data_IF_437333160739
#
_entry.id   IF_437333160739
#
_cell.length_a   1.000
_cell.length_b   1.000
_cell.length_c   1.000
_cell.angle_alpha   90.00
_cell.angle_beta   90.00
_cell.angle_gamma   90.00
#
_symmetry.space_group_name_H-M   'P 1'
#
loop_
_entity.id
_entity.type
_entity.pdbx_description
1 polymer ?
#
# COMPACT_ATOMS: atom_id res chain seq x y z
N UNK A 1 49.11 2.00 -14.52
CA UNK A 1 48.30 2.20 -13.23
C UNK A 1 47.30 2.88 -13.48
N UNK A 2 45.44 2.57 -14.21
CA UNK A 2 44.66 3.26 -14.73
C UNK A 2 44.07 3.03 -13.62
N UNK A 3 43.44 4.32 -13.32
CA UNK A 3 42.15 4.02 -12.02
C UNK A 3 41.05 4.20 -12.41
N UNK A 4 40.09 2.73 -12.14
CA UNK A 4 38.49 3.05 -12.61
C UNK A 4 37.86 4.25 -11.49
N UNK A 5 36.95 5.03 -12.82
CA UNK A 5 35.87 5.75 -12.47
C UNK A 5 35.27 5.50 -11.45
N UNK A 6 35.03 6.05 -10.05
CA UNK A 6 34.38 5.99 -8.99
C UNK A 6 33.29 6.37 -9.74
N UNK A 7 31.95 5.53 -9.46
CA UNK A 7 30.38 5.47 -9.89
C UNK A 7 30.09 6.47 -8.37
N UNK A 8 29.67 8.19 -8.61
CA UNK A 8 28.96 8.37 -7.83
C UNK A 8 27.74 8.33 -7.22
N UNK A 9 27.78 8.19 -5.83
CA UNK A 9 26.83 7.57 -5.17
C UNK A 9 24.90 8.75 -5.61
N UNK A 10 24.30 7.80 -6.08
CA UNK A 10 22.45 8.83 -5.95
C UNK A 10 22.58 9.18 -4.67
N UNK A 11 21.92 10.53 -4.47
CA UNK A 11 21.65 11.61 -3.57
C UNK A 11 20.60 10.78 -2.34
N UNK A 12 20.71 10.18 -1.60
CA UNK A 12 19.20 9.74 -0.72
C UNK A 12 17.56 10.24 -0.68
N UNK A 13 17.26 9.38 -1.20
CA UNK A 13 15.56 9.82 -1.51
C UNK A 13 14.80 11.07 -0.35
N UNK A 14 15.56 10.57 0.48
CA UNK A 14 15.09 11.61 2.00
C UNK A 14 15.62 13.70 1.63
N UNK A 15 17.09 13.18 0.99
CA UNK A 15 17.60 14.54 0.85
C UNK A 15 17.01 15.29 -0.44
N UNK A 16 16.70 14.39 -1.53
CA UNK A 16 16.26 14.90 -2.55
C UNK A 16 14.75 15.76 -2.10
N UNK A 17 13.59 14.83 -0.91
CA UNK A 17 12.66 15.35 -0.91
C UNK A 17 13.04 17.04 0.13
N UNK A 18 13.92 16.43 1.15
CA UNK A 18 14.25 17.83 1.90
C UNK A 18 14.52 18.93 0.95
N UNK A 19 15.41 19.09 0.12
CA UNK A 19 15.96 19.84 -1.49
C UNK A 19 14.20 20.61 -1.88
N UNK A 20 13.65 19.85 -2.14
CA UNK A 20 12.29 20.26 -2.88
C UNK A 20 11.36 20.76 -1.82
N UNK A 21 11.14 20.63 -0.84
CA UNK A 21 10.73 20.76 0.33
C UNK A 21 11.16 22.61 1.05
N UNK A 22 12.54 22.62 0.92
CA UNK A 22 13.48 23.16 1.48
C UNK A 22 13.34 24.78 0.25
N UNK A 23 13.35 23.99 -0.72
CA UNK A 23 13.11 25.32 -2.09
C UNK A 23 11.78 25.69 -2.00
N UNK A 24 10.81 25.15 -1.82
CA UNK A 24 9.12 25.91 -2.29
C UNK A 24 9.28 26.47 -0.33
N UNK A 25 9.69 26.23 0.84
CA UNK A 25 9.70 27.04 2.08
C UNK A 25 10.42 28.48 1.74
N UNK A 26 11.62 28.80 1.17
CA UNK A 26 12.29 29.40 0.82
C UNK A 26 11.86 30.33 0.18
N UNK A 27 11.57 29.83 -0.93
CA UNK A 27 11.00 30.88 -2.15
C UNK A 27 9.62 31.47 -1.83
N UNK A 28 8.88 30.93 -0.20
CA UNK A 28 7.38 31.52 0.31
C UNK A 28 6.04 30.70 -0.62
N UNK A 29 6.65 29.81 -1.35
CA UNK A 29 5.29 28.73 -2.13
C UNK A 29 4.90 27.93 -0.74
N UNK A 30 5.84 27.76 0.25
CA UNK A 30 4.85 27.22 1.69
C UNK A 30 4.50 28.02 2.42
N UNK A 31 3.70 29.13 2.78
CA UNK A 31 3.64 30.24 3.68
C UNK A 31 4.11 29.72 4.85
N UNK A 32 4.65 30.76 5.89
CA UNK A 32 4.15 29.95 6.99
C UNK A 32 3.13 29.72 7.82
N UNK A 33 3.20 28.84 9.05
CA UNK A 33 1.74 28.19 9.28
C UNK A 33 1.13 27.45 8.75
N UNK A 34 1.76 27.16 7.42
CA UNK A 34 1.53 25.47 6.73
C UNK A 34 1.72 24.50 7.11
N UNK A 35 0.41 23.41 7.72
CA UNK A 35 0.80 22.19 7.94
C UNK A 35 1.04 20.96 7.08
N UNK A 36 2.48 20.54 7.08
CA UNK A 36 3.26 19.82 6.66
C UNK A 36 2.91 18.38 6.93
N UNK A 37 1.93 17.24 5.70
CA UNK A 37 1.67 16.19 6.48
C UNK A 37 2.32 15.24 5.91
N UNK A 38 2.92 13.63 6.53
CA UNK A 38 3.63 12.93 5.53
C UNK A 38 2.59 12.18 4.04
N UNK A 39 1.63 12.33 4.28
CA UNK A 39 0.62 11.52 3.33
C UNK A 39 1.05 12.15 2.12
N UNK A 40 -0.42 13.66 2.09
CA UNK A 40 -0.12 14.12 0.82
C UNK A 40 1.55 14.62 0.37
N UNK A 41 2.83 14.60 0.95
CA UNK A 41 3.97 14.58 0.84
C UNK A 41 4.64 13.62 -0.80
N UNK A 42 4.01 12.01 0.33
CA UNK A 42 4.02 11.39 -0.39
C UNK A 42 3.07 10.78 -1.80
N UNK A 43 2.08 11.31 -1.64
CA UNK A 43 1.37 11.49 -2.74
C UNK A 43 1.72 12.24 -3.64
N UNK A 44 1.73 13.37 -3.40
CA UNK A 44 3.19 15.11 -4.61
C UNK A 44 4.14 14.23 -5.28
N UNK A 45 5.10 13.39 -4.39
CA UNK A 45 6.49 13.15 -4.97
C UNK A 45 6.31 11.92 -4.99
N UNK A 46 5.06 11.42 -5.30
CA UNK A 46 5.07 9.69 -5.71
C UNK A 46 5.94 8.81 -4.78
N UNK A 47 5.99 8.94 -3.52
CA UNK A 47 7.10 8.00 -2.69
C UNK A 47 6.58 7.26 -2.00
N UNK A 48 7.19 6.17 -1.21
CA UNK A 48 6.72 5.61 0.09
C UNK A 48 6.33 7.42 1.36
N UNK A 49 5.90 6.46 2.69
CA UNK A 49 5.84 7.55 3.38
C UNK A 49 7.51 7.62 4.31
N UNK A 50 8.17 6.61 4.13
CA UNK A 50 9.09 6.59 5.35
C UNK A 50 10.13 7.48 5.18
N UNK A 51 10.86 7.68 3.57
CA UNK A 51 11.79 8.84 3.46
C UNK A 51 11.33 10.45 3.48
N UNK A 52 9.77 10.36 3.43
CA UNK A 52 9.12 11.71 3.69
C UNK A 52 9.23 12.32 5.15
N UNK A 53 9.02 10.74 6.17
CA UNK A 53 9.04 11.26 7.54
C UNK A 53 10.97 11.15 7.07
N UNK A 54 11.78 10.96 7.26
CA UNK A 54 13.34 11.56 7.23
C UNK A 54 13.44 12.84 6.69
N UNK A 55 12.73 13.07 5.90
CA UNK A 55 12.96 14.47 4.88
C UNK A 55 12.15 15.59 6.09
N UNK A 56 11.40 15.20 6.57
CA UNK A 56 10.47 16.33 7.81
C UNK A 56 11.46 16.35 9.08
N UNK A 57 11.83 15.01 9.56
CA UNK A 57 13.17 15.62 10.96
C UNK A 57 13.82 16.28 10.57
N UNK A 58 14.62 16.07 9.23
CA UNK A 58 15.66 16.84 8.60
C UNK A 58 15.40 18.32 8.95
N UNK A 59 14.11 19.02 7.91
CA UNK A 59 13.89 19.97 7.83
C UNK A 59 13.58 20.36 9.32
N UNK A 60 13.47 19.94 10.55
CA UNK A 60 12.70 20.11 11.89
C UNK A 60 13.85 20.27 12.55
N UNK A 61 15.09 19.63 12.13
CA UNK A 61 16.24 19.86 12.76
C UNK A 61 17.10 21.25 11.93
N UNK A 62 16.38 21.29 10.80
CA UNK A 62 17.22 22.57 10.08
C UNK A 62 16.61 24.24 10.42
N UNK A 63 15.34 23.94 11.47
CA UNK A 63 14.61 25.20 11.72
C UNK A 63 13.83 26.19 11.03
N UNK A 64 13.56 24.88 9.68
CA UNK A 64 12.54 25.39 8.80
C UNK A 64 11.43 25.28 9.24
N UNK A 65 11.11 24.09 9.70
CA UNK A 65 9.46 23.76 10.04
C UNK A 65 9.78 22.86 11.50
N UNK A 66 8.85 23.21 12.38
CA UNK A 66 8.48 22.96 13.97
C UNK A 66 7.45 21.99 14.43
N UNK A 67 7.31 21.23 15.61
CA UNK A 67 6.13 20.51 16.03
C UNK A 67 5.01 21.37 16.52
N UNK A 68 4.06 21.49 16.78
CA UNK A 68 2.75 21.77 17.06
C UNK A 68 1.91 21.16 17.80
N UNK A 69 0.75 21.73 18.47
CA UNK A 69 -0.46 20.67 18.90
C UNK A 69 -1.20 20.10 17.58
N UNK A 70 -1.11 19.23 17.29
CA UNK A 70 -1.72 18.93 16.30
C UNK A 70 -0.99 17.65 15.28
N UNK A 71 -1.03 16.86 14.32
CA UNK A 71 -0.60 16.48 13.34
C UNK A 71 0.39 16.85 12.48
N UNK A 72 1.50 16.71 12.44
CA UNK A 72 2.48 17.29 11.16
C UNK A 72 2.95 17.96 11.99
N UNK A 73 4.17 19.26 11.29
CA UNK A 73 4.79 20.16 11.38
C UNK A 73 4.47 21.35 11.01
N UNK A 74 4.61 22.27 11.22
CA UNK A 74 4.17 24.02 10.83
C UNK A 74 5.20 24.20 9.73
N UNK A 75 5.33 25.05 9.42
CA UNK A 75 6.70 25.36 8.15
C UNK A 75 6.52 27.00 8.83
N UNK A 76 7.69 27.00 9.16
CA UNK A 76 8.54 28.54 9.43
C UNK A 76 9.10 28.30 10.88
N UNK A 77 10.01 28.87 11.29
CA UNK A 77 10.55 29.17 12.47
C UNK A 77 9.91 29.03 13.85
N UNK A 78 10.09 28.61 15.09
CA UNK A 78 9.20 28.35 16.21
C UNK A 78 8.67 29.14 16.59
N UNK A 79 7.84 30.36 16.52
CA UNK A 79 7.69 31.80 16.99
C UNK A 79 6.13 31.33 17.40
N UNK A 80 6.43 32.20 18.60
CA UNK A 80 4.88 32.27 19.33
C UNK A 80 3.69 32.76 18.51
N UNK A 81 2.20 32.12 18.34
CA UNK A 81 1.23 32.72 17.36
C UNK A 81 0.70 32.59 16.48
N UNK A 82 1.95 31.52 15.67
CA UNK A 82 1.47 31.39 14.19
C UNK A 82 0.30 30.24 14.13
N UNK A 83 -0.65 30.98 13.46
CA UNK A 83 -1.94 29.79 13.23
C UNK A 83 -1.53 29.06 12.68
N UNK A 84 -2.53 27.76 12.68
CA UNK A 84 -1.99 26.00 11.68
C UNK A 84 -2.96 26.57 10.14
N UNK A 85 -2.42 26.39 9.21
CA UNK A 85 -2.77 26.73 7.88
C UNK A 85 -3.12 25.15 6.85
N UNK A 86 -4.05 24.91 7.15
CA UNK A 86 -4.85 22.95 6.86
C UNK A 86 -5.29 23.76 5.62
N UNK A 87 -4.56 23.57 4.63
CA UNK A 87 -4.72 23.61 2.85
C UNK A 87 -4.08 22.94 2.18
N UNK A 88 -4.62 21.99 1.14
CA UNK A 88 -3.81 21.11 0.50
C UNK A 88 -2.40 21.81 -0.33
N UNK A 89 -1.52 20.61 -0.32
CA UNK A 89 -0.68 21.05 -1.01
C UNK A 89 -0.59 21.19 -2.59
N UNK A 90 -1.79 20.64 -3.46
CA UNK A 90 -2.32 21.26 -4.20
C UNK A 90 -2.23 22.66 -4.63
N UNK A 91 -2.71 23.40 -3.40
CA UNK A 91 -3.91 24.61 -3.68
C UNK A 91 -2.72 25.79 -3.82
N UNK A 92 -1.32 25.24 -3.48
CA UNK A 92 0.36 26.17 -3.79
C UNK A 92 0.68 25.96 -4.83
N UNK A 93 1.35 27.17 -5.64
CA UNK A 93 2.13 26.66 -6.94
C UNK A 93 3.84 25.95 -6.48
N UNK A 94 3.21 24.83 -6.46
CA UNK A 94 4.40 23.69 -5.85
C UNK A 94 5.46 24.34 -6.78
N UNK A 95 6.67 23.91 -6.62
CA UNK A 95 7.62 23.75 -8.00
C UNK A 95 8.58 22.52 -7.25
N UNK A 96 8.54 21.73 -8.38
CA UNK A 96 9.49 20.45 -7.93
C UNK A 96 10.43 20.97 -9.26
N UNK A 97 11.98 21.46 -8.74
CA UNK A 97 13.22 21.93 -9.68
C UNK A 97 13.32 20.60 -10.37
N UNK A 98 13.89 21.09 -11.92
CA UNK A 98 13.96 19.91 -12.95
C UNK A 98 15.14 18.73 -12.35
N UNK A 99 16.35 18.79 -11.81
CA UNK A 99 17.37 18.33 -11.47
C UNK A 99 16.33 17.01 -10.37
N UNK A 100 15.33 17.81 -9.70
CA UNK A 100 14.63 16.84 -8.71
C UNK A 100 14.08 16.25 -9.25
N UNK A 101 13.12 16.40 -10.14
CA UNK A 101 12.34 16.05 -11.05
C UNK A 101 12.88 14.78 -11.93
N UNK A 102 13.69 14.80 -12.37
CA UNK A 102 14.60 13.68 -12.89
C UNK A 102 14.11 12.26 -12.10
N UNK A 103 15.26 12.91 -10.73
CA UNK A 103 15.08 12.09 -9.35
C UNK A 103 14.34 11.53 -8.93
N UNK A 104 13.22 12.08 -9.01
CA UNK A 104 11.84 11.69 -8.18
C UNK A 104 10.81 11.03 -9.25
N UNK A 105 11.18 10.98 -10.99
CA UNK A 105 10.37 10.63 -12.01
C UNK A 105 11.04 9.38 -11.90
N UNK A 106 12.07 8.93 -12.06
CA UNK A 106 12.94 7.48 -12.27
C UNK A 106 12.44 6.73 -10.98
N UNK A 107 12.15 7.30 -9.69
CA UNK A 107 11.38 6.79 -8.69
C UNK A 107 10.45 6.74 -8.23
N UNK A 108 9.16 7.32 -9.00
CA UNK A 108 7.57 6.71 -9.43
C UNK A 108 7.23 5.96 -9.87
N UNK A 109 8.42 6.06 -11.00
CA UNK A 109 8.86 5.14 -11.85
C UNK A 109 8.98 3.06 -11.53
N UNK A 110 9.79 3.69 -10.69
CA UNK A 110 10.15 2.56 -9.22
C UNK A 110 9.18 1.71 -8.89
N UNK A 111 8.23 2.69 -8.13
CA UNK A 111 6.66 2.38 -7.51
C UNK A 111 5.96 1.11 -8.47
N UNK A 112 5.87 2.26 -9.48
CA UNK A 112 4.47 1.38 -10.18
C UNK A 112 5.72 -0.21 -10.95
N UNK A 113 6.97 -0.33 -10.86
CA UNK A 113 7.45 -1.48 -11.28
C UNK A 113 7.18 -2.41 -10.14
N UNK A 114 7.67 -2.07 -9.04
CA UNK A 114 7.47 -2.65 -7.90
C UNK A 114 5.78 -2.89 -7.66
N UNK A 115 5.08 -2.26 -7.88
CA UNK A 115 3.41 -2.88 -7.69
C UNK A 115 3.01 -3.99 -8.34
N UNK A 116 3.62 -3.58 -9.94
CA UNK A 116 3.48 -4.81 -11.11
C UNK A 116 4.23 -5.84 -11.03
N UNK A 117 5.56 -5.98 -10.50
CA UNK A 117 6.11 -7.26 -10.09
C UNK A 117 5.39 -7.79 -9.24
N UNK A 118 5.15 -7.25 -8.24
CA UNK A 118 3.99 -7.30 -6.84
C UNK A 118 2.97 -8.27 -6.94
N UNK A 119 2.12 -7.65 -7.71
CA UNK A 119 0.80 -8.28 -8.55
C UNK A 119 1.40 -9.52 -9.02
N UNK A 120 2.37 -9.78 -10.09
CA UNK A 120 2.57 -10.82 -11.12
C UNK A 120 3.43 -12.04 -10.09
N UNK A 121 3.79 -12.02 -9.53
CA UNK A 121 4.49 -12.90 -8.45
C UNK A 121 3.18 -13.48 -7.05
N UNK A 122 2.31 -12.39 -6.70
CA UNK A 122 1.07 -12.84 -6.08
C UNK A 122 0.41 -13.33 -6.80
N UNK A 123 -0.14 -13.00 -8.19
CA UNK A 123 -1.22 -14.05 -8.75
C UNK A 123 -0.28 -15.04 -9.22
N UNK A 124 0.74 -15.45 -9.72
CA UNK A 124 1.11 -16.69 -10.00
C UNK A 124 1.07 -17.72 -8.75
N UNK A 125 1.05 -17.45 -7.64
CA UNK A 125 0.93 -19.04 -6.89
C UNK A 125 -0.51 -19.42 -6.70
N UNK A 126 -1.48 -19.19 -7.24
CA UNK A 126 -2.61 -19.92 -7.53
C UNK A 126 -2.37 -20.75 -8.19
N UNK A 127 -1.76 -20.80 -9.33
CA UNK A 127 -0.91 -21.59 -10.29
C UNK A 127 0.13 -22.82 -9.73
N UNK A 128 0.75 -22.23 -8.87
CA UNK A 128 1.87 -23.62 -8.31
C UNK A 128 2.72 -22.91 -7.50
N UNK A 129 3.58 -23.47 -7.48
CA UNK A 129 5.36 -22.91 -6.88
C UNK A 129 6.08 -22.88 -7.66
N UNK A 130 6.71 -20.99 -7.74
CA UNK A 130 7.43 -20.43 -8.90
C UNK A 130 8.92 -20.05 -8.34
N UNK A 131 10.00 -21.00 -8.79
CA UNK A 131 11.15 -19.88 -8.99
C UNK A 131 11.27 -18.45 -9.77
N UNK A 132 11.97 -17.83 -8.73
CA UNK A 132 11.95 -16.29 -9.68
C UNK A 132 13.63 -16.11 -10.13
N UNK A 133 13.26 -16.11 -11.33
CA UNK A 133 14.87 -15.64 -11.85
C UNK A 133 15.55 -14.20 -11.74
N UNK A 134 16.51 -13.97 -10.92
CA UNK A 134 17.08 -12.83 -10.82
C UNK A 134 17.36 -12.10 -12.00
N UNK A 135 17.99 -12.54 -12.96
CA UNK A 135 18.95 -12.07 -14.06
C UNK A 135 17.23 -12.01 -15.26
N UNK A 136 16.70 -12.88 -15.27
CA UNK A 136 15.75 -12.83 -15.43
C UNK A 136 14.49 -11.72 -15.69
N UNK A 137 14.10 -11.18 -14.11
CA UNK A 137 13.88 -9.87 -13.87
C UNK A 137 14.33 -8.20 -14.01
N UNK A 138 15.58 -9.05 -13.67
CA UNK A 138 16.45 -7.39 -14.21
C UNK A 138 16.56 -7.08 -15.19
N UNK A 139 16.60 -7.97 -16.29
CA UNK A 139 16.09 -7.62 -18.12
C UNK A 139 14.71 -7.46 -18.24
N UNK A 140 13.43 -8.16 -17.58
CA UNK A 140 11.84 -7.89 -17.88
C UNK A 140 11.67 -6.13 -17.62
N UNK A 141 12.78 -5.77 -16.45
CA UNK A 141 12.25 -4.25 -15.43
C UNK A 141 13.56 -3.73 -16.68
N UNK A 142 14.29 -4.07 -16.99
CA UNK A 142 15.40 -2.78 -17.56
C UNK A 142 16.38 -2.24 -16.79
N UNK A 143 16.68 -3.50 -15.63
CA UNK A 143 16.86 -2.56 -14.22
C UNK A 143 18.66 -3.54 -14.29
N UNK A 144 19.05 -2.98 -13.41
CA UNK A 144 20.72 -3.37 -12.41
C UNK A 144 20.28 -4.62 -11.74
N UNK A 145 21.15 -6.00 -12.06
CA UNK A 145 20.64 -6.97 -10.68
C UNK A 145 21.00 -6.54 -9.32
N UNK A 146 21.64 -5.67 -9.00
CA UNK A 146 21.30 -5.50 -7.39
C UNK A 146 19.83 -4.75 -7.10
N UNK A 147 18.89 -3.64 -8.30
CA UNK A 147 17.95 -2.84 -8.08
C UNK A 147 17.24 -4.79 -8.02
N UNK A 148 17.16 -5.61 -8.72
CA UNK A 148 16.43 -6.69 -9.07
C UNK A 148 15.96 -7.35 -7.81
N UNK A 149 17.68 -7.55 -7.02
CA UNK A 149 17.79 -8.07 -5.48
C UNK A 149 16.74 -7.52 -4.99
N UNK A 150 16.96 -6.23 -4.64
CA UNK A 150 16.64 -5.23 -3.74
C UNK A 150 15.01 -5.25 -4.03
N UNK A 151 14.30 -5.59 -5.08
CA UNK A 151 13.10 -6.02 -4.86
C UNK A 151 12.81 -7.26 -4.47
N UNK A 152 13.11 -8.00 -5.01
CA UNK A 152 13.13 -9.48 -4.10
C UNK A 152 13.40 -9.89 -2.66
N UNK A 153 14.05 -8.96 -2.60
CA UNK A 153 14.29 -8.90 -0.52
C UNK A 153 13.20 -8.08 0.02
N UNK A 154 12.79 -7.16 -1.06
CA UNK A 154 11.51 -6.78 0.12
C UNK A 154 10.24 -7.41 -0.29
N UNK A 155 9.98 -8.03 -1.14
CA UNK A 155 8.96 -8.99 -1.43
C UNK A 155 9.26 -10.26 -0.49
N UNK A 156 10.38 -10.57 -0.23
CA UNK A 156 10.31 -11.43 0.49
C UNK A 156 10.33 -11.17 2.52
N UNK A 157 10.39 -9.87 2.27
CA UNK A 157 10.33 -9.41 3.87
C UNK A 157 8.55 -8.72 4.25
N UNK A 158 7.80 -8.91 2.68
CA UNK A 158 6.66 -8.88 2.64
C UNK A 158 5.33 -9.95 2.79
N UNK A 159 6.40 -11.34 2.86
CA UNK A 159 5.74 -12.34 3.06
C UNK A 159 5.11 -13.02 1.51
N UNK A 160 5.99 -12.26 0.35
CA UNK A 160 5.25 -13.17 -1.04
C UNK A 160 6.28 -14.14 -1.58
N UNK A 161 8.02 -13.96 -1.61
CA UNK A 161 8.79 -14.68 -1.81
C UNK A 161 9.82 -15.33 -0.40
N UNK A 162 9.80 -16.29 -0.62
CA UNK A 162 11.03 -17.54 0.60
C UNK A 162 12.06 -17.56 -0.37
N UNK A 163 13.09 -17.86 0.20
CA UNK A 163 14.38 -18.46 0.17
C UNK A 163 14.43 -19.82 0.36
N UNK A 164 14.58 -20.93 -1.04
CA UNK A 164 14.85 -22.15 -0.96
C UNK A 164 15.91 -22.58 -0.19
N UNK A 165 16.34 -23.51 -0.04
CA UNK A 165 17.42 -24.65 0.11
C UNK A 165 18.64 -23.90 -0.35
N UNK A 166 18.72 -24.04 -2.06
CA UNK A 166 19.29 -23.20 -2.66
C UNK A 166 20.04 -21.90 -2.91
N UNK A 167 19.26 -21.19 -1.59
CA UNK A 167 19.18 -19.71 -2.24
C UNK A 167 18.36 -19.14 -3.12
N UNK A 168 17.83 -19.92 -3.92
CA UNK A 168 16.37 -19.61 -4.65
C UNK A 168 15.53 -19.08 -4.46
N UNK A 169 14.77 -17.77 -4.75
CA UNK A 169 14.15 -17.14 -4.44
C UNK A 169 12.78 -18.16 -5.49
N UNK A 170 11.88 -18.47 -4.41
CA UNK A 170 9.87 -19.19 -4.39
C UNK A 170 9.28 -18.39 -4.18
N UNK A 171 8.13 -18.24 -5.13
CA UNK A 171 6.90 -17.75 -4.86
C UNK A 171 5.58 -19.03 -5.14
N UNK A 172 5.30 -18.78 -4.03
CA UNK A 172 3.85 -19.65 -3.53
C UNK A 172 4.69 -21.52 -2.91
N UNK A 173 3.91 -22.34 -3.25
CA UNK A 173 2.41 -22.14 -3.78
C UNK A 173 1.43 -21.22 -3.05
N UNK A 174 0.07 -21.31 -3.21
CA UNK A 174 -1.45 -20.71 -2.48
C UNK A 174 -1.53 -21.66 -2.28
N UNK A 175 -1.70 -22.24 -0.76
CA UNK A 175 -2.28 -23.65 -0.18
C UNK A 175 -3.58 -23.46 0.28
N UNK A 176 -4.18 -24.49 0.55
CA UNK A 176 -5.35 -24.17 1.32
C UNK A 176 -5.29 -23.97 3.15
N UNK A 177 -4.05 -24.31 2.78
CA UNK A 177 -3.43 -23.69 4.96
C UNK A 177 -3.17 -22.57 4.87
N UNK A 178 -2.20 -21.94 3.76
CA UNK A 178 -2.19 -20.69 3.71
C UNK A 178 -2.88 -19.42 3.51
N UNK A 179 -4.19 -20.28 2.77
CA UNK A 179 -5.36 -19.17 2.59
C UNK A 179 -6.19 -19.09 4.25
N UNK A 180 -6.17 -20.35 5.19
CA UNK A 180 -6.75 -20.55 6.22
C UNK A 180 -6.27 -19.16 7.29
N UNK A 181 -4.76 -19.74 7.38
CA UNK A 181 -3.63 -18.78 7.97
C UNK A 181 -4.19 -17.39 7.81
N UNK A 182 -3.98 -17.39 6.54
CA UNK A 182 -4.32 -15.85 6.16
C UNK A 182 -5.05 -15.39 6.80
N UNK A 183 -6.49 -16.01 6.79
CA UNK A 183 -7.77 -15.33 7.26
C UNK A 183 -8.19 -15.61 8.52
N UNK A 184 -7.10 -16.56 9.10
CA UNK A 184 -7.22 -16.13 10.60
C UNK A 184 -6.48 -14.87 11.27
N UNK A 185 -5.28 -14.15 10.69
CA UNK A 185 -4.89 -13.51 10.82
C UNK A 185 -5.60 -12.12 10.40
N UNK A 186 -6.55 -12.01 9.76
CA UNK A 186 -7.77 -11.11 9.17
C UNK A 186 -8.45 -10.83 10.23
N UNK A 187 -9.03 -11.77 10.82
CA UNK A 187 -10.07 -11.93 11.79
C UNK A 187 -9.55 -11.21 12.85
N UNK A 188 -8.05 -11.57 13.24
CA UNK A 188 -7.82 -11.03 14.92
C UNK A 188 -7.39 -9.53 14.13
N UNK A 189 -6.75 -9.39 13.55
CA UNK A 189 -5.96 -7.90 13.39
C UNK A 189 -6.68 -7.13 12.42
N UNK A 190 -7.93 -7.33 11.46
CA UNK A 190 -8.98 -6.26 11.57
C UNK A 190 -9.62 -5.71 12.01
N UNK A 191 -10.23 -6.50 12.81
CA UNK A 191 -11.17 -6.18 14.20
C UNK A 191 -10.44 -5.96 15.40
N UNK A 192 -9.80 -5.77 15.61
CA UNK A 192 -8.91 -5.27 16.68
C UNK A 192 -8.36 -3.74 15.97
N UNK A 193 -8.49 -3.45 14.51
CA UNK A 193 -7.77 -1.80 13.85
C UNK A 193 -9.34 -1.11 13.61
N UNK A 194 -10.16 -1.96 13.34
CA UNK A 194 -11.80 -1.57 13.81
C UNK A 194 -11.66 -0.82 14.59
N UNK A 195 -11.62 -1.83 15.82
CA UNK A 195 -11.87 -1.25 16.90
C UNK A 195 -10.48 0.19 17.60
N UNK A 196 -9.85 0.12 17.66
CA UNK A 196 -8.84 1.22 17.33
C UNK A 196 -9.13 2.34 17.36
N UNK A 197 -10.08 2.36 15.74
CA UNK A 197 -10.44 2.92 14.39
C UNK A 197 -12.01 4.08 14.59
N UNK A 198 -12.62 3.05 15.78
CA UNK A 198 -13.88 3.87 16.03
C UNK A 198 -13.74 5.00 15.96
N UNK A 199 -13.26 6.06 16.80
CA UNK A 199 -13.54 7.28 17.14
C UNK A 199 -12.44 7.88 15.38
N UNK A 200 -12.18 7.44 14.92
CA UNK A 200 -11.27 8.40 13.57
C UNK A 200 -11.57 7.95 12.59
N UNK A 201 -12.76 7.20 12.53
CA UNK A 201 -13.62 7.30 11.35
C UNK A 201 -14.54 8.57 10.91
N UNK A 202 -14.15 8.81 9.41
CA UNK A 202 -15.01 9.58 8.86
C UNK A 202 -16.38 9.36 8.39
N UNK A 203 -17.71 9.56 9.19
CA UNK A 203 -18.87 9.75 9.00
C UNK A 203 -19.32 9.91 7.43
N UNK A 204 -18.81 10.84 7.02
CA UNK A 204 -18.92 11.19 5.51
C UNK A 204 -18.79 10.11 4.75
N UNK A 205 -17.97 9.97 5.01
CA UNK A 205 -17.08 8.77 4.06
C UNK A 205 -17.64 7.88 4.16
N UNK A 206 -17.82 7.08 5.20
CA UNK A 206 -19.20 6.14 5.40
C UNK A 206 -20.53 6.30 4.51
N UNK A 207 -20.99 7.53 4.61
CA UNK A 207 -22.62 7.47 4.41
C UNK A 207 -22.10 7.53 2.62
N UNK A 208 -20.87 8.09 2.00
CA UNK A 208 -20.27 7.97 0.46
C UNK A 208 -20.73 6.64 0.03
N UNK A 209 -19.63 5.77 0.68
CA UNK A 209 -19.90 4.15 0.04
C UNK A 209 -21.14 3.42 0.59
N UNK A 210 -21.92 3.65 1.59
CA UNK A 210 -22.83 3.51 1.27
C UNK A 210 -23.97 4.09 0.60
N UNK A 211 -24.06 5.27 -0.10
CA UNK A 211 -25.08 5.71 -0.90
C UNK A 211 -24.36 5.32 -2.31
N UNK A 212 -23.14 4.80 -2.75
CA UNK A 212 -22.79 3.77 -3.96
C UNK A 212 -23.01 2.66 -3.68
N UNK A 213 -23.46 1.85 -3.12
CA UNK A 213 -23.64 0.69 -2.47
C UNK A 213 -24.86 0.64 -3.35
N UNK A 214 -25.94 1.95 -2.47
CA UNK A 214 -27.61 1.77 -3.05
C UNK A 214 -27.95 1.77 -4.45
N UNK A 215 -26.95 3.06 -4.86
CA UNK A 215 -27.05 2.96 -5.99
C UNK A 215 -26.62 2.37 -7.18
N UNK A 216 -26.22 0.94 -6.61
CA UNK A 216 -25.72 0.02 -7.55
C UNK A 216 -24.71 0.23 -8.35
N UNK A 217 -23.77 1.40 -8.42
CA UNK A 217 -22.48 1.60 -8.38
C UNK A 217 -21.08 1.26 -8.19
N UNK A 218 -20.99 0.18 -7.05
CA UNK A 218 -20.38 -0.54 -6.85
C UNK A 218 -19.90 -1.27 -7.71
N UNK A 219 -18.50 -2.02 -8.16
CA UNK A 219 -17.98 -3.00 -9.28
C UNK A 219 -17.77 -3.94 -8.34
N UNK A 220 -18.14 -4.34 -7.55
CA UNK A 220 -18.39 -5.89 -6.75
C UNK A 220 -16.97 -5.55 -5.57
N UNK A 221 -17.02 -6.75 -4.87
CA UNK A 221 -16.57 -7.14 -3.39
C UNK A 221 -15.13 -6.16 -3.42
N UNK A 222 -14.08 -6.10 -3.92
CA UNK A 222 -13.02 -6.28 -4.18
C UNK A 222 -12.96 -4.31 -4.00
N UNK A 223 -13.79 -3.59 -4.12
CA UNK A 223 -13.49 -2.43 -4.17
C UNK A 223 -14.59 -2.22 -2.57
N UNK A 224 -15.21 -2.54 -2.48
CA UNK A 224 -16.06 -2.51 -1.16
C UNK A 224 -14.72 -2.59 0.28
N UNK A 225 -14.06 -3.92 0.08
CA UNK A 225 -12.86 -4.39 0.62
C UNK A 225 -11.70 -3.08 0.90
N UNK A 226 -11.16 -2.68 -0.44
CA UNK A 226 -10.24 -1.96 -0.49
C UNK A 226 -11.03 -0.20 0.60
N UNK A 227 -12.68 0.12 0.22
CA UNK A 227 -12.99 0.93 1.24
C UNK A 227 -13.11 0.96 2.78
N UNK A 228 -13.24 -0.29 2.82
CA UNK A 228 -12.92 -0.90 4.11
C UNK A 228 -11.73 -0.41 4.55
N UNK A 229 -10.53 -0.43 4.34
CA UNK A 229 -9.60 -1.01 4.43
C UNK A 229 -9.28 0.44 4.53
N UNK A 230 -9.65 1.74 3.45
CA UNK A 230 -9.25 2.62 3.70
C UNK A 230 -10.09 3.73 4.37
N UNK A 231 -11.13 3.83 4.57
CA UNK A 231 -12.04 4.23 5.01
C UNK A 231 -12.39 4.00 6.95
N UNK A 232 -12.08 2.41 7.12
CA UNK A 232 -12.18 2.60 8.34
C UNK A 232 -10.62 1.90 8.82
N UNK A 233 -10.06 0.79 8.41
CA UNK A 233 -8.87 -0.03 8.82
C UNK A 233 -7.77 0.88 8.98
N UNK A 234 -7.24 1.53 8.30
CA UNK A 234 -6.20 2.39 8.27
C UNK A 234 -6.47 3.81 9.30
N UNK A 235 -7.46 3.98 9.49
CA UNK A 235 -8.02 5.28 10.50
C UNK A 235 -7.39 4.58 12.25
N UNK A 236 -7.16 3.38 12.03
CA UNK A 236 -6.34 2.85 13.45
C UNK A 236 -5.17 3.82 13.85
N UNK A 237 -4.69 4.53 14.76
CA UNK A 237 -3.63 5.41 15.29
C UNK A 237 -2.29 3.81 15.22
N UNK A 238 -2.60 3.03 15.44
CA UNK A 238 -1.55 1.86 15.17
C UNK A 238 -0.94 1.57 13.79
N UNK A 239 -0.14 2.44 12.83
CA UNK A 239 0.22 2.21 11.61
C UNK A 239 1.15 0.79 11.57
N UNK A 240 1.63 0.21 12.68
CA UNK A 240 2.62 -0.88 12.40
C UNK A 240 1.48 -2.08 12.44
N UNK A 241 -0.14 -1.95 13.06
CA UNK A 241 -0.68 -2.89 12.65
C UNK A 241 -1.30 -2.74 11.51
N UNK A 242 -1.76 -1.98 10.66
CA UNK A 242 -1.99 -1.37 9.50
C UNK A 242 -1.15 -1.72 8.44
N UNK A 243 -0.07 -1.62 8.71
CA UNK A 243 0.94 -2.40 7.72
C UNK A 243 0.86 -3.82 7.49
N UNK A 244 0.82 -4.41 8.42
CA UNK A 244 0.79 -5.68 9.03
C UNK A 244 -1.01 -6.42 8.32
N UNK A 245 -2.04 -5.90 8.24
CA UNK A 245 -3.06 -6.05 7.77
C UNK A 245 -3.01 -5.54 6.16
N UNK A 246 -2.56 -4.46 5.38
CA UNK A 246 -1.94 -4.43 4.13
C UNK A 246 -1.34 -5.52 3.49
N UNK A 247 -0.02 -5.71 4.31
CA UNK A 247 0.52 -6.92 3.65
C UNK A 247 0.29 -8.21 3.97
N UNK A 248 -1.08 -8.55 4.64
CA UNK A 248 -1.19 -9.79 4.65
C UNK A 248 -2.18 -10.09 3.64
N UNK A 249 -3.23 -9.37 3.29
CA UNK A 249 -3.75 -8.76 2.55
C UNK A 249 -3.94 -9.09 1.18
N UNK A 250 -2.28 -8.71 1.09
CA UNK A 250 -2.09 -8.71 -0.53
C UNK A 250 -1.89 -9.93 -1.43
N UNK A 251 -1.59 -10.78 -0.99
CA UNK A 251 -1.68 -11.98 -1.55
C UNK A 251 -3.32 -12.71 -1.52
N UNK A 252 -3.71 -11.93 -0.61
CA UNK A 252 -5.83 -12.66 -1.10
C UNK A 252 -6.37 -11.71 -2.21
N UNK A 253 -5.86 -10.43 -1.96
CA UNK A 253 -6.22 -9.29 -3.22
C UNK A 253 -5.79 -9.92 -4.69
N UNK A 254 -4.69 -10.44 -4.79
CA UNK A 254 -3.76 -10.86 -5.76
C UNK A 254 -4.87 -12.01 -6.43
N UNK A 255 -4.69 -13.34 -5.85
CA UNK A 255 -5.75 -14.22 -5.91
C UNK A 255 -7.20 -13.75 -6.58
N UNK A 256 -7.78 -12.79 -5.34
CA UNK A 256 -9.28 -12.95 -5.76
C UNK A 256 -9.38 -11.69 -7.31
N UNK A 257 -8.36 -11.07 -7.81
CA UNK A 257 -8.35 -10.08 -9.10
C UNK A 257 -7.85 -11.41 -9.98
N UNK A 258 -6.95 -12.19 -9.73
CA UNK A 258 -6.04 -13.32 -10.82
C UNK A 258 -7.78 -14.12 -11.63
N UNK A 259 -8.28 -14.84 -10.13
CA UNK A 259 -9.79 -15.58 -10.04
C UNK A 259 -11.06 -14.92 -10.89
N UNK A 260 -11.12 -13.48 -10.46
CA UNK A 260 -12.31 -12.71 -11.10
C UNK A 260 -12.17 -11.87 -12.38
N UNK A 261 -10.71 -12.26 -12.95
CA UNK A 261 -10.33 -12.38 -14.53
C UNK A 261 -10.50 -13.67 -15.25
N UNK A 262 -10.79 -14.40 -14.91
CA UNK A 262 -11.49 -15.67 -15.17
C UNK A 262 -12.96 -16.16 -15.69
N UNK A 263 -13.52 -14.89 -15.65
CA UNK A 263 -15.02 -14.61 -15.77
C UNK A 263 -16.04 -14.67 -14.78
N UNK A 264 -15.18 -15.20 -13.70
CA UNK A 264 -16.50 -15.57 -12.35
C UNK A 264 -17.23 -14.59 -12.50
N UNK A 265 -18.16 -14.97 -11.88
CA UNK A 265 -19.64 -13.99 -11.33
C UNK A 265 -19.38 -12.81 -10.10
N UNK A 266 -19.94 -11.76 -10.34
CA UNK A 266 -19.95 -11.00 -8.98
C UNK A 266 -21.16 -11.62 -7.94
N UNK A 267 -19.78 -11.81 -6.70
CA UNK A 267 -20.76 -12.21 -5.97
C UNK A 267 -21.64 -10.91 -4.68
N UNK A 268 -23.32 -11.31 -5.59
CA UNK A 268 -24.01 -10.30 -5.04
C UNK A 268 -23.88 -10.08 -3.16
N UNK A 269 -23.87 -11.59 -2.95
CA UNK A 269 -24.40 -11.83 -1.42
C UNK A 269 -22.93 -11.06 -0.46
N UNK A 270 -21.32 -11.16 -1.13
CA UNK A 270 -20.74 -10.53 -0.74
C UNK A 270 -21.14 -9.09 -0.78
N UNK A 271 -21.51 -8.36 -1.90
CA UNK A 271 -21.70 -6.71 -1.35
C UNK A 271 -22.74 -6.38 -0.52
N UNK A 272 -23.81 -7.71 -0.48
CA UNK A 272 -25.18 -7.23 0.70
C UNK A 272 -24.69 -7.21 2.07
N UNK A 273 -23.20 -7.91 2.47
CA UNK A 273 -22.84 -8.58 3.58
C UNK A 273 -21.58 -6.86 3.90
N UNK A 274 -20.86 -6.65 2.89
CA UNK A 274 -20.31 -5.41 2.85
C UNK A 274 -21.65 -4.41 3.13
N UNK A 275 -22.67 -3.92 2.49
CA UNK A 275 -23.57 -3.15 2.54
C UNK A 275 -23.74 -3.26 4.46
N UNK A 276 -24.36 -3.92 4.94
CA UNK A 276 -24.71 -4.60 6.24
C UNK A 276 -23.42 -3.96 7.11
N UNK A 277 -22.07 -4.37 7.09
CA UNK A 277 -21.29 -4.07 7.87
C UNK A 277 -20.97 -2.09 7.92
N UNK A 278 -20.92 -1.95 6.55
CA UNK A 278 -21.02 -0.36 6.49
C UNK A 278 -22.22 0.03 7.40
N UNK A 279 -23.38 -0.31 7.41
CA UNK A 279 -24.50 0.02 8.05
C UNK A 279 -24.49 0.16 9.41
N UNK A 280 -23.70 -0.59 9.70
CA UNK A 280 -23.43 -1.09 11.47
C UNK A 280 -22.11 -0.08 11.68
N UNK A 281 -21.03 0.33 11.03
CA UNK A 281 -20.03 1.29 10.89
C UNK A 281 -20.85 2.67 11.21
N UNK A 282 -22.20 2.79 10.34
CA UNK A 282 -22.30 4.03 10.22
C UNK A 282 -22.93 4.86 11.46
N UNK A 283 -23.61 3.70 11.90
CA UNK A 283 -24.59 3.68 13.21
C UNK A 283 -23.95 3.34 14.28
N UNK A 284 -22.17 4.10 14.44
CA UNK A 284 -21.36 3.51 15.49
C UNK A 284 -22.04 2.13 16.30
N UNK A 285 -22.19 1.44 15.52
CA UNK A 285 -22.45 -0.14 16.31
C UNK A 285 -20.94 -1.03 15.93
N UNK A 286 -19.91 -0.45 16.54
CA UNK A 286 -18.93 -0.83 16.29
C UNK A 286 -18.45 -2.40 17.47
N UNK A 287 -19.15 -2.77 18.34
CA UNK A 287 -18.98 -3.87 18.79
C UNK A 287 -19.58 -5.18 17.75
N UNK A 288 -21.28 -4.24 17.51
CA UNK A 288 -21.46 -5.42 16.00
C UNK A 288 -21.17 -5.31 14.86
N UNK A 289 -20.38 -3.96 14.13
CA UNK A 289 -19.31 -4.39 13.04
C UNK A 289 -18.53 -4.93 13.31
N UNK A 290 -17.76 -5.51 14.39
CA UNK A 290 -17.00 -6.46 14.75
C UNK A 290 -16.98 -7.82 14.74
N UNK A 291 -18.23 -8.23 15.40
CA UNK A 291 -18.62 -9.67 15.39
C UNK A 291 -19.25 -9.51 14.33
N UNK A 292 -19.69 -9.05 13.38
CA UNK A 292 -19.73 -9.20 11.90
C UNK A 292 -18.85 -9.54 10.63
N UNK A 293 -17.48 -8.49 11.10
CA UNK A 293 -16.57 -8.19 10.01
C UNK A 293 -16.11 -9.77 10.47
N UNK A 294 -16.22 -10.39 11.81
CA UNK A 294 -15.38 -12.05 11.96
C UNK A 294 -16.20 -13.05 10.99
N UNK A 295 -17.38 -13.01 11.27
CA UNK A 295 -18.25 -13.73 10.24
C UNK A 295 -18.26 -13.85 8.98
N UNK A 296 -18.12 -11.99 8.49
CA UNK A 296 -18.09 -11.97 6.94
C UNK A 296 -17.04 -12.22 6.92
N UNK A 297 -15.55 -12.12 7.39
CA UNK A 297 -14.11 -13.07 6.89
C UNK A 297 -14.08 -14.66 7.08
N UNK A 298 -15.14 -15.09 8.09
CA UNK A 298 -14.83 -16.23 7.74
C UNK A 298 -15.89 -17.27 6.80
N UNK A 299 -16.56 -16.60 6.19
CA UNK A 299 -17.62 -16.95 4.64
C UNK A 299 -16.59 -16.58 3.99
N UNK A 300 -16.15 -15.72 3.75
CA UNK A 300 -15.07 -15.54 2.77
C UNK A 300 -13.97 -16.47 2.76
N UNK A 301 -13.67 -16.72 3.55
CA UNK A 301 -12.69 -18.14 4.01
C UNK A 301 -12.90 -18.77 3.12
N UNK A 302 -14.55 -19.62 3.57
CA UNK A 302 -14.89 -21.02 3.18
C UNK A 302 -15.19 -20.49 1.53
N UNK A 303 -15.10 -19.23 1.15
CA UNK A 303 -15.93 -19.00 -0.55
C UNK A 303 -14.29 -18.82 -1.49
N UNK A 304 -13.57 -18.40 -0.78
CA UNK A 304 -11.99 -18.18 -1.07
C UNK A 304 -11.45 -19.88 -1.55
N UNK A 305 -11.40 -20.71 -0.25
CA UNK A 305 -10.87 -21.78 -0.34
C UNK A 305 -11.58 -23.01 -1.55
N UNK A 306 -13.01 -22.65 -1.30
CA UNK A 306 -14.06 -22.98 -2.79
C UNK A 306 -13.43 -22.84 -3.77
N UNK A 307 -13.42 -21.71 -4.12
CA UNK A 307 -12.74 -21.19 -5.81
C UNK A 307 -10.99 -21.85 -6.01
N UNK A 308 -10.37 -21.63 -4.67
CA UNK A 308 -8.87 -22.46 -4.99
C UNK A 308 -9.02 -23.56 -5.83
N UNK A 309 -10.31 -24.50 -5.24
CA UNK A 309 -10.24 -25.82 -5.79
C UNK A 309 -10.34 -26.18 -7.05
N UNK A 310 -11.00 -24.72 -7.50
CA UNK A 310 -11.49 -24.52 -9.31
C UNK A 310 -10.41 -23.88 -10.38
N UNK A 311 -9.45 -23.71 -9.39
CA UNK A 311 -8.33 -22.94 -10.23
C UNK A 311 -7.13 -24.20 -10.31
N UNK A 312 -6.98 -25.16 -9.74
CA UNK A 312 -6.42 -26.38 -9.66
C UNK A 312 -6.82 -27.45 -11.11
N UNK A 313 -8.24 -26.73 -11.32
CA UNK A 313 -8.42 -27.11 -12.95
C UNK A 313 -8.35 -26.58 -14.04
N UNK A 314 -8.07 -25.47 -13.88
CA UNK A 314 -7.63 -24.64 -15.22
C UNK A 314 -6.58 -24.41 -15.88
N UNK A 315 -5.85 -24.94 -17.14
CA UNK A 315 -5.28 -24.48 -17.72
C UNK A 315 -4.17 -23.26 -17.48
N UNK A 316 -3.05 -23.26 -17.51
CA UNK A 316 -2.10 -21.83 -17.32
C UNK A 316 -2.33 -21.11 -18.14
N UNK A 317 -3.32 -20.72 -18.01
CA UNK A 317 -3.86 -19.57 -19.39
C UNK A 317 -3.28 -18.26 -18.52
N UNK A 318 -2.25 -17.57 -18.62
CA UNK A 318 -1.82 -16.36 -19.36
C UNK A 318 -0.31 -16.05 -19.33
N UNK A 319 0.35 -15.33 -20.01
CA UNK A 319 1.67 -15.43 -20.26
C UNK A 319 2.60 -15.02 -18.87
N UNK A 320 2.79 -15.75 -18.41
CA UNK A 320 3.37 -16.06 -16.96
C UNK A 320 4.92 -15.31 -17.48
N UNK A 321 5.51 -14.34 -16.70
CA UNK A 321 6.53 -13.76 -17.12
C UNK A 321 7.63 -14.36 -16.90
N UNK A 322 9.06 -14.45 -17.85
CA UNK A 322 9.78 -15.49 -17.78
C UNK A 322 11.03 -15.49 -17.08
N UNK A 323 10.50 -14.76 -15.85
CA UNK A 323 11.15 -14.64 -14.53
C UNK A 323 10.47 -15.37 -13.88
N UNK A 324 9.83 -16.26 -13.67
CA UNK A 324 8.50 -16.92 -12.99
C UNK A 324 8.97 -18.53 -13.88
N UNK A 325 9.31 -19.29 -12.96
CA UNK A 325 9.59 -20.87 -13.52
C UNK A 325 8.82 -21.59 -12.87
N UNK A 326 8.22 -22.53 -13.01
CA UNK A 326 7.30 -23.69 -12.26
C UNK A 326 8.36 -24.75 -11.91
N UNK A 327 8.11 -25.09 -10.36
CA UNK A 327 9.06 -26.03 -9.99
C UNK A 327 8.41 -27.28 -10.09
#
# INVERSE_FOLDING_TARGET
MSKSPKISGQEPLYETISRVLRHNIKSGRLPEGLVLIEGPIAKLMQTSRAPVQTSLRMLNSEGLIHRFRGRGYLVGTKVQGLTPIRRGLDEFNFEIPSDSREALTVRGTWLRVYDRVEGEIASCQIFGEFRVIETELADHLGVSRTVARDVLSRLNERGLLRKGATSHWLAGPMTARTLREKYELRSIMETAALRQAADYIDPVQIARVRDRIEAGESKGASELEEALMTHCLSRAPNAALVELIANNRLLLSAMDDALNNLGLPVDTVALDQYKTLFDLIGSRQIDASIEYLKEHLRILAYKSLARLKIVALVPESESIPRYLVPV
#
